data_IF_075679805122
#
_entry.id   IF_075679805122
#
_cell.length_a   1.000
_cell.length_b   1.000
_cell.length_c   1.000
_cell.angle_alpha   90.00
_cell.angle_beta   90.00
_cell.angle_gamma   90.00
#
_symmetry.space_group_name_H-M   'P 1'
#
loop_
_entity.id
_entity.type
_entity.pdbx_description
1 polymer ?
#
# COMPACT_ATOMS: atom_id res chain seq x y z
N UNK A 1 -22.93 27.05 20.10
CA UNK A 1 -22.59 27.91 18.87
C UNK A 1 -21.58 27.35 17.98
N UNK A 2 -22.30 26.94 16.69
CA UNK A 2 -21.54 26.50 15.63
C UNK A 2 -22.17 27.23 14.58
N UNK A 3 -21.23 28.17 14.26
CA UNK A 3 -21.42 28.63 12.59
C UNK A 3 -21.24 27.61 11.95
N UNK A 4 -21.81 27.22 10.75
CA UNK A 4 -21.74 26.21 9.83
C UNK A 4 -20.99 27.97 8.55
N UNK A 5 -20.08 27.43 7.87
CA UNK A 5 -19.98 28.27 6.99
C UNK A 5 -20.80 27.37 5.43
N UNK A 6 -21.83 28.16 4.87
CA UNK A 6 -22.36 27.86 4.14
C UNK A 6 -21.49 28.23 2.74
N UNK A 7 -20.84 27.57 2.09
CA UNK A 7 -20.36 27.60 0.36
C UNK A 7 -21.62 28.22 -0.44
N UNK A 8 -21.28 29.15 -0.79
CA UNK A 8 -22.11 30.01 -1.88
C UNK A 8 -22.32 29.23 -3.65
N UNK A 9 -21.36 28.12 -3.25
CA UNK A 9 -21.37 27.44 -4.81
C UNK A 9 -22.15 26.04 -5.16
N UNK A 10 -22.64 25.35 -3.97
CA UNK A 10 -23.02 24.07 -4.03
C UNK A 10 -24.51 24.39 -3.58
N UNK A 11 -25.54 24.98 -4.81
CA UNK A 11 -26.80 24.85 -4.44
C UNK A 11 -27.13 23.17 -5.23
N UNK A 12 -27.96 22.13 -4.30
CA UNK A 12 -28.32 21.35 -4.43
C UNK A 12 -29.49 21.61 -5.31
N UNK A 13 -29.59 21.53 -7.16
CA UNK A 13 -31.01 21.29 -7.70
C UNK A 13 -31.74 20.21 -7.38
N UNK A 14 -32.89 20.46 -6.91
CA UNK A 14 -34.11 19.67 -6.42
C UNK A 14 -34.96 19.14 -8.20
N UNK A 15 -35.05 17.70 -7.92
CA UNK A 15 -35.53 17.47 -9.43
C UNK A 15 -36.61 18.22 -10.46
N UNK A 16 -37.13 18.97 -9.23
CA UNK A 16 -38.49 19.67 -9.59
C UNK A 16 -38.15 21.21 -10.60
N UNK A 17 -36.62 21.43 -9.91
CA UNK A 17 -35.98 22.73 -10.34
C UNK A 17 -35.49 22.42 -11.90
N UNK A 18 -34.82 21.22 -11.88
CA UNK A 18 -34.15 21.00 -13.32
C UNK A 18 -35.07 20.78 -14.53
N UNK A 19 -36.45 20.31 -14.29
CA UNK A 19 -37.45 20.21 -15.11
C UNK A 19 -38.07 21.68 -15.81
N UNK A 20 -38.10 22.34 -15.05
CA UNK A 20 -38.27 23.83 -15.57
C UNK A 20 -37.44 24.61 -16.09
N UNK A 21 -36.10 24.33 -15.37
CA UNK A 21 -34.71 25.02 -16.43
C UNK A 21 -34.70 24.11 -17.91
N UNK A 22 -35.36 23.03 -17.46
CA UNK A 22 -35.40 22.16 -18.82
C UNK A 22 -36.29 22.38 -19.87
N UNK A 23 -37.71 23.33 -19.21
CA UNK A 23 -38.95 23.59 -20.08
C UNK A 23 -38.92 25.27 -20.53
N UNK A 24 -38.18 25.96 -20.00
CA UNK A 24 -37.78 27.45 -20.32
C UNK A 24 -36.57 27.30 -21.08
N UNK A 25 -35.78 26.52 -20.82
CA UNK A 25 -34.87 26.12 -22.36
C UNK A 25 -34.98 25.67 -23.25
N UNK A 26 -36.10 24.85 -23.06
CA UNK A 26 -36.55 24.82 -24.36
C UNK A 26 -38.07 26.02 -25.22
N UNK A 27 -38.03 26.33 -24.59
CA UNK A 27 -38.81 27.58 -24.79
C UNK A 27 -37.91 28.97 -25.25
N UNK A 28 -36.53 28.87 -24.85
CA UNK A 28 -35.92 29.98 -25.58
C UNK A 28 -35.18 29.76 -26.83
N UNK A 29 -35.38 28.74 -27.48
CA UNK A 29 -34.83 28.15 -29.07
C UNK A 29 -35.59 28.57 -30.53
N UNK A 30 -37.08 29.30 -29.41
CA UNK A 30 -37.80 30.08 -31.00
C UNK A 30 -37.78 31.39 -31.33
N UNK A 31 -36.82 31.22 -31.59
CA UNK A 31 -36.83 32.98 -32.19
C UNK A 31 -35.33 33.25 -32.75
N UNK A 32 -34.87 32.44 -33.70
CA UNK A 32 -34.31 32.68 -34.52
C UNK A 32 -34.77 32.94 -35.53
N UNK A 33 -34.87 34.17 -36.19
CA UNK A 33 -35.30 34.55 -37.71
C UNK A 33 -35.43 33.82 -38.76
N UNK A 34 -36.69 33.31 -39.49
CA UNK A 34 -36.20 31.90 -40.71
C UNK A 34 -35.04 32.53 -41.49
N UNK A 35 -34.09 31.40 -41.90
CA UNK A 35 -32.91 31.73 -42.35
C UNK A 35 -33.22 32.12 -43.55
N UNK A 36 -32.61 33.28 -44.17
CA UNK A 36 -32.50 33.77 -45.76
C UNK A 36 -31.94 32.63 -46.43
N UNK A 37 -31.53 31.57 -46.63
CA UNK A 37 -31.82 30.34 -47.15
C UNK A 37 -31.94 29.57 -46.89
N UNK A 38 -32.25 28.77 -48.15
CA UNK A 38 -33.42 27.50 -47.62
C UNK A 38 -32.75 26.13 -47.07
N UNK A 39 -33.27 25.91 -46.13
CA UNK A 39 -33.38 24.57 -45.43
C UNK A 39 -33.66 23.19 -46.64
N UNK A 40 -32.31 22.63 -46.79
CA UNK A 40 -32.09 20.87 -47.27
C UNK A 40 -31.59 21.70 -49.02
N UNK A 41 -31.18 22.51 -49.18
CA UNK A 41 -30.53 22.63 -50.73
C UNK A 41 -29.29 23.11 -50.74
N UNK A 42 -28.55 22.41 -51.37
CA UNK A 42 -27.36 21.84 -51.88
C UNK A 42 -26.54 23.39 -51.65
N UNK A 43 -25.25 23.82 -51.02
CA UNK A 43 -24.76 25.34 -51.79
C UNK A 43 -24.53 25.56 -53.20
N UNK A 44 -24.39 24.65 -53.57
CA UNK A 44 -24.03 24.71 -55.32
C UNK A 44 -25.45 24.99 -55.77
N UNK A 45 -26.70 24.84 -55.86
CA UNK A 45 -28.28 25.21 -56.26
C UNK A 45 -29.22 26.39 -55.56
N UNK A 46 -27.83 26.82 -54.91
CA UNK A 46 -28.83 28.21 -53.63
C UNK A 46 -28.65 29.25 -54.46
N UNK A 47 -29.17 30.30 -54.97
CA UNK A 47 -29.01 31.92 -55.07
C UNK A 47 -27.64 32.08 -54.84
N UNK A 48 -26.77 33.27 -55.96
CA UNK A 48 -25.54 34.07 -55.21
C UNK A 48 -25.95 34.61 -53.86
N UNK A 49 -26.91 34.96 -53.68
CA UNK A 49 -27.42 35.83 -52.64
C UNK A 49 -27.63 34.98 -51.12
N UNK A 50 -28.08 33.76 -50.99
CA UNK A 50 -28.66 32.80 -50.73
C UNK A 50 -27.52 31.95 -50.38
N UNK A 51 -26.33 32.19 -51.00
CA UNK A 51 -24.72 31.25 -50.61
C UNK A 51 -24.15 32.59 -49.60
N UNK A 52 -24.36 33.49 -49.52
CA UNK A 52 -23.76 34.52 -49.17
C UNK A 52 -24.23 34.96 -47.97
N UNK A 53 -25.58 34.58 -47.55
CA UNK A 53 -26.12 34.55 -46.07
C UNK A 53 -25.88 33.38 -45.85
N UNK A 54 -25.96 32.09 -46.28
CA UNK A 54 -25.28 31.11 -45.69
C UNK A 54 -24.16 31.06 -45.11
N UNK A 55 -23.38 31.61 -46.00
CA UNK A 55 -21.49 31.61 -45.46
C UNK A 55 -21.49 32.66 -44.05
N UNK A 56 -22.29 33.43 -44.34
CA UNK A 56 -22.16 34.71 -43.07
C UNK A 56 -22.94 34.37 -41.84
N UNK A 57 -24.28 32.91 -42.34
CA UNK A 57 -24.36 32.67 -40.86
C UNK A 57 -23.55 31.47 -40.36
N UNK A 58 -22.86 30.56 -40.76
CA UNK A 58 -21.84 29.63 -40.53
C UNK A 58 -20.62 30.69 -39.87
N UNK A 59 -20.06 32.10 -40.66
CA UNK A 59 -19.37 32.75 -40.00
C UNK A 59 -19.61 33.23 -38.64
N UNK A 60 -20.82 33.29 -38.43
CA UNK A 60 -21.10 34.09 -36.72
C UNK A 60 -20.91 32.98 -36.10
N UNK A 61 -21.42 31.57 -36.44
CA UNK A 61 -21.33 30.11 -35.56
C UNK A 61 -20.37 29.85 -35.20
N UNK A 62 -19.71 30.08 -35.67
CA UNK A 62 -17.55 30.01 -35.50
C UNK A 62 -17.38 30.81 -34.93
N UNK A 63 -17.32 32.41 -34.82
CA UNK A 63 -17.10 33.21 -34.52
C UNK A 63 -17.57 33.12 -32.48
N UNK A 64 -19.06 32.35 -33.03
CA UNK A 64 -19.92 32.14 -31.24
C UNK A 64 -19.15 31.06 -30.69
N UNK A 65 -18.45 30.30 -31.38
CA UNK A 65 -17.94 28.92 -30.91
C UNK A 65 -16.18 29.32 -30.71
N UNK A 66 -15.87 30.07 -31.34
CA UNK A 66 -14.48 30.66 -31.06
C UNK A 66 -14.58 31.60 -29.49
N UNK A 67 -15.47 32.59 -29.33
CA UNK A 67 -15.53 33.33 -27.74
C UNK A 67 -15.96 32.07 -26.88
N UNK A 68 -16.66 31.36 -27.04
CA UNK A 68 -16.75 30.41 -26.22
C UNK A 68 -15.70 29.39 -25.90
N UNK A 69 -14.61 28.94 -26.45
CA UNK A 69 -13.48 28.73 -26.39
C UNK A 69 -12.56 30.23 -25.99
N UNK A 70 -12.92 30.73 -25.20
CA UNK A 70 -12.60 31.89 -24.67
C UNK A 70 -11.45 32.97 -25.49
N UNK A 71 -11.47 32.85 -26.78
CA UNK A 71 -11.17 33.77 -27.96
C UNK A 71 -9.38 33.24 -27.48
N UNK A 72 -9.13 32.28 -27.41
CA UNK A 72 -7.69 31.83 -27.33
C UNK A 72 -7.23 32.17 -28.74
N UNK A 73 -5.90 32.88 -29.15
CA UNK A 73 -5.59 32.31 -30.35
C UNK A 73 -4.58 31.48 -30.45
N UNK A 74 -4.64 30.99 -31.58
CA UNK A 74 -3.88 29.42 -32.20
C UNK A 74 -2.49 29.59 -31.59
N UNK A 75 -1.52 30.66 -31.51
CA UNK A 75 0.08 31.11 -31.01
C UNK A 75 -0.81 30.42 -29.08
N UNK A 76 -1.41 30.88 -28.80
CA UNK A 76 -1.66 30.87 -26.99
C UNK A 76 -2.19 29.33 -27.09
N UNK A 77 -3.07 28.75 -27.80
CA UNK A 77 -2.66 27.31 -27.91
C UNK A 77 -1.57 26.89 -27.85
N UNK A 78 -0.94 26.22 -28.73
CA UNK A 78 0.38 25.61 -28.88
C UNK A 78 1.75 26.53 -27.78
N UNK A 79 1.01 27.57 -27.31
CA UNK A 79 2.21 28.10 -25.84
C UNK A 79 1.87 26.95 -24.58
N UNK A 80 0.57 26.87 -24.48
CA UNK A 80 -0.05 25.99 -23.29
C UNK A 80 0.12 24.47 -23.65
N UNK A 81 0.18 24.29 -24.79
CA UNK A 81 0.61 22.85 -25.41
C UNK A 81 2.02 22.31 -24.80
N UNK A 82 2.87 23.21 -25.05
CA UNK A 82 4.34 23.06 -24.79
C UNK A 82 4.46 23.40 -23.50
N UNK A 83 4.04 24.20 -22.53
CA UNK A 83 4.37 24.56 -21.22
C UNK A 83 3.22 22.72 -20.13
N UNK A 84 2.29 22.36 -20.71
CA UNK A 84 1.72 20.76 -20.94
C UNK A 84 2.61 19.94 -20.56
N UNK A 85 3.26 19.95 -22.09
CA UNK A 85 4.09 18.85 -22.13
C UNK A 85 5.42 19.06 -21.72
N UNK A 86 6.06 19.97 -21.20
CA UNK A 86 6.90 20.25 -20.71
C UNK A 86 7.10 20.23 -19.12
N UNK A 87 6.26 20.62 -18.43
CA UNK A 87 5.26 20.39 -16.93
C UNK A 87 5.24 18.81 -16.66
N UNK A 88 4.43 18.39 -18.00
CA UNK A 88 4.26 17.00 -17.74
C UNK A 88 5.34 15.79 -17.48
N UNK A 89 6.68 16.16 -18.70
CA UNK A 89 8.10 15.82 -18.86
C UNK A 89 8.66 15.59 -17.28
N UNK A 90 8.79 17.26 -16.93
CA UNK A 90 9.96 17.28 -15.79
C UNK A 90 8.85 16.64 -14.56
N UNK A 91 7.44 17.02 -13.97
CA UNK A 91 7.01 16.14 -12.55
C UNK A 91 6.84 14.97 -13.31
N UNK A 92 6.99 14.19 -13.93
CA UNK A 92 6.95 12.92 -14.55
C UNK A 92 7.79 12.10 -13.83
N UNK A 93 9.38 12.94 -14.86
CA UNK A 93 10.67 11.90 -14.22
C UNK A 93 10.91 12.60 -12.87
N UNK A 94 10.45 13.01 -12.49
CA UNK A 94 11.02 13.29 -10.48
C UNK A 94 9.89 12.97 -9.76
N UNK A 95 8.73 12.63 -10.39
CA UNK A 95 7.63 11.81 -9.12
C UNK A 95 8.09 10.18 -9.83
N UNK A 96 8.01 9.74 -10.66
CA UNK A 96 8.82 8.66 -10.96
C UNK A 96 10.00 8.21 -10.25
N UNK A 97 11.11 8.96 -10.29
CA UNK A 97 12.23 8.86 -9.59
C UNK A 97 11.90 8.26 -8.19
N UNK A 98 11.06 9.75 -7.54
CA UNK A 98 10.60 9.10 -6.34
C UNK A 98 9.85 7.99 -5.84
N UNK A 99 8.62 7.58 -6.65
CA UNK A 99 8.28 6.43 -6.58
C UNK A 99 9.17 5.12 -6.68
N UNK A 100 10.31 5.34 -7.53
CA UNK A 100 11.30 4.52 -7.49
C UNK A 100 12.13 3.87 -6.80
N UNK A 101 12.39 5.17 -5.76
CA UNK A 101 13.26 5.42 -4.31
C UNK A 101 12.85 4.58 -3.50
N UNK A 102 10.82 5.41 -3.21
CA UNK A 102 10.44 4.95 -2.21
C UNK A 102 9.73 3.17 -2.20
N UNK A 103 10.06 2.90 -3.42
CA UNK A 103 9.94 1.44 -3.46
C UNK A 103 11.43 0.14 -3.28
N UNK A 104 12.23 0.89 -3.44
CA UNK A 104 13.17 0.30 -3.24
C UNK A 104 13.74 0.60 -1.70
N UNK A 105 13.43 1.63 -1.12
CA UNK A 105 13.38 1.84 0.56
C UNK A 105 12.46 0.96 0.99
N UNK A 106 11.37 0.82 0.77
CA UNK A 106 10.27 0.10 1.19
C UNK A 106 10.53 -1.99 1.44
N UNK A 107 11.33 -1.75 -0.39
CA UNK A 107 11.93 -3.17 -0.45
C UNK A 107 13.40 -3.37 0.65
N UNK A 108 14.11 -2.25 0.57
CA UNK A 108 14.86 -2.55 1.81
C UNK A 108 14.53 -3.03 3.33
N UNK A 109 13.32 -1.99 3.52
CA UNK A 109 13.49 -2.51 4.81
C UNK A 109 12.51 -4.11 5.44
N UNK A 110 11.67 -4.53 3.70
CA UNK A 110 11.18 -6.02 3.92
C UNK A 110 12.35 -6.77 3.91
N UNK A 111 13.31 -6.49 3.60
CA UNK A 111 14.76 -7.90 3.24
C UNK A 111 14.77 -8.06 4.76
N UNK A 112 15.28 -6.68 5.20
CA UNK A 112 16.15 -6.71 6.48
C UNK A 112 14.75 -7.50 7.63
N UNK A 113 13.83 -7.07 7.66
CA UNK A 113 13.25 -7.78 8.97
C UNK A 113 12.61 -9.59 7.97
N UNK A 114 12.53 -10.02 7.11
CA UNK A 114 12.59 -11.10 6.67
C UNK A 114 13.52 -11.82 6.89
N UNK A 115 15.16 -11.02 6.44
CA UNK A 115 16.35 -11.67 6.62
C UNK A 115 16.15 -12.65 8.10
N UNK A 116 15.72 -11.56 9.04
CA UNK A 116 16.38 -11.45 10.43
C UNK A 116 14.66 -12.95 10.94
N UNK A 117 13.80 -13.12 10.16
CA UNK A 117 13.11 -14.01 10.91
C UNK A 117 13.32 -15.38 9.93
N UNK A 118 14.41 -15.48 8.89
CA UNK A 118 14.69 -17.07 7.70
C UNK A 118 15.93 -17.23 9.07
N UNK A 119 16.72 -15.98 9.32
CA UNK A 119 17.67 -16.69 10.44
C UNK A 119 17.41 -16.95 11.79
N UNK A 120 16.18 -16.69 11.97
CA UNK A 120 15.63 -17.34 13.19
C UNK A 120 14.83 -18.47 13.01
N UNK A 121 14.65 -18.43 12.21
CA UNK A 121 14.18 -20.20 11.81
C UNK A 121 14.80 -21.26 11.35
N UNK A 122 16.24 -20.67 10.09
CA UNK A 122 17.20 -21.46 10.12
C UNK A 122 18.22 -21.95 11.46
N UNK A 123 18.38 -21.23 11.89
CA UNK A 123 19.40 -20.96 13.29
C UNK A 123 18.36 -22.46 14.72
N UNK A 124 17.37 -22.07 14.69
CA UNK A 124 16.34 -22.65 15.60
C UNK A 124 16.32 -23.93 15.06
N UNK A 125 16.99 -23.85 13.86
CA UNK A 125 16.46 -25.54 13.26
C UNK A 125 17.73 -26.41 13.35
N UNK A 126 18.57 -25.49 13.19
CA UNK A 126 20.34 -26.08 13.43
C UNK A 126 20.81 -26.45 14.44
N UNK A 127 19.88 -25.50 15.45
CA UNK A 127 20.01 -25.98 17.25
C UNK A 127 18.91 -27.16 17.50
N UNK A 128 18.57 -27.80 16.63
CA UNK A 128 17.57 -28.71 16.96
C UNK A 128 18.27 -29.53 17.93
N UNK A 129 18.15 -30.30 19.13
CA UNK A 129 18.98 -30.89 20.13
C UNK A 129 20.28 -30.87 20.21
N UNK A 130 20.70 -29.52 20.55
CA UNK A 130 22.11 -28.91 20.85
C UNK A 130 21.54 -28.16 21.67
N UNK A 131 22.45 -27.43 22.96
CA UNK A 131 22.58 -25.86 23.63
C UNK A 131 23.82 -24.98 22.88
N UNK A 132 23.15 -23.75 22.86
CA UNK A 132 24.41 -23.04 22.19
C UNK A 132 24.61 -22.23 23.53
N UNK A 133 26.21 -21.71 23.56
CA UNK A 133 27.00 -21.25 24.43
C UNK A 133 26.03 -19.56 24.64
N UNK A 134 25.58 -19.44 25.58
CA UNK A 134 25.43 -18.01 26.15
C UNK A 134 26.31 -16.85 26.06
N UNK A 135 27.50 -16.84 26.13
CA UNK A 135 28.82 -15.87 25.55
C UNK A 135 28.38 -15.76 23.97
N UNK A 136 28.86 -16.89 23.29
CA UNK A 136 28.75 -16.90 21.61
C UNK A 136 27.96 -16.12 21.11
N UNK A 137 26.11 -16.69 21.83
CA UNK A 137 25.31 -15.76 21.20
C UNK A 137 24.91 -13.88 21.34
N UNK A 138 25.71 -13.63 22.62
CA UNK A 138 25.51 -12.16 22.50
C UNK A 138 26.67 -11.51 21.35
N UNK A 139 27.86 -12.58 20.79
CA UNK A 139 28.75 -11.66 20.04
C UNK A 139 28.15 -12.02 18.26
N UNK A 140 26.74 -12.50 18.47
CA UNK A 140 26.05 -12.86 17.32
C UNK A 140 26.11 -12.04 16.26
N UNK A 141 26.42 -11.57 15.59
CA UNK A 141 26.01 -10.32 14.15
C UNK A 141 25.50 -11.70 13.18
N UNK A 142 24.04 -11.11 13.38
CA UNK A 142 22.70 -12.20 12.61
C UNK A 142 23.26 -11.60 11.17
N UNK A 143 23.95 -10.62 10.90
CA UNK A 143 23.49 -10.28 9.11
C UNK A 143 24.51 -10.82 8.17
N UNK A 144 25.92 -11.48 9.04
CA UNK A 144 26.26 -12.23 8.47
C UNK A 144 26.14 -13.38 7.84
N UNK A 145 24.67 -14.02 8.31
CA UNK A 145 24.11 -15.31 7.71
C UNK A 145 23.07 -15.21 6.82
N UNK A 146 23.14 -13.50 6.04
CA UNK A 146 22.12 -13.58 5.46
C UNK A 146 22.63 -13.21 3.88
N UNK A 147 22.36 -14.49 3.13
CA UNK A 147 23.23 -13.88 1.59
C UNK A 147 21.68 -13.27 0.23
N UNK A 148 21.75 -11.92 0.67
CA UNK A 148 20.52 -11.54 -0.04
C UNK A 148 19.33 -11.87 0.65
N UNK A 149 18.27 -12.15 -0.16
CA UNK A 149 17.39 -12.99 0.53
C UNK A 149 17.16 -13.69 1.17
N UNK A 150 18.36 -14.78 1.12
CA UNK A 150 18.30 -16.38 1.95
C UNK A 150 19.00 -16.50 2.93
N UNK A 151 19.00 -17.28 4.13
CA UNK A 151 19.82 -17.67 5.48
C UNK A 151 20.96 -18.36 4.70
N UNK A 152 21.73 -17.92 5.03
CA UNK A 152 23.21 -19.40 4.63
C UNK A 152 22.92 -20.54 5.59
N UNK A 153 22.23 -21.43 5.55
CA UNK A 153 22.12 -22.19 6.38
C UNK A 153 23.41 -23.44 6.79
N UNK A 154 24.39 -23.35 5.76
CA UNK A 154 25.78 -24.20 5.84
C UNK A 154 26.41 -23.00 6.84
N UNK A 155 27.03 -21.98 6.57
CA UNK A 155 27.44 -20.91 7.45
C UNK A 155 26.44 -21.17 9.15
N UNK A 156 25.49 -21.15 9.50
CA UNK A 156 24.97 -21.53 10.59
C UNK A 156 24.90 -22.76 10.69
N UNK A 157 24.74 -23.70 10.36
CA UNK A 157 24.95 -24.98 10.43
C UNK A 157 26.77 -25.42 11.59
N UNK A 158 28.07 -24.25 10.47
CA UNK A 158 28.97 -24.50 11.20
C UNK A 158 29.78 -23.53 12.28
N UNK A 159 28.55 -22.62 12.19
CA UNK A 159 28.87 -21.57 13.46
C UNK A 159 27.93 -22.61 14.86
N UNK A 160 26.64 -23.11 14.81
CA UNK A 160 26.22 -23.93 15.85
C UNK A 160 26.95 -25.38 15.95
N UNK A 161 27.83 -25.88 15.04
CA UNK A 161 28.75 -27.00 15.26
C UNK A 161 29.42 -26.49 16.51
N UNK A 162 30.19 -25.53 16.26
CA UNK A 162 31.47 -24.83 16.82
C UNK A 162 31.31 -24.14 18.01
N UNK A 163 29.65 -23.60 18.28
CA UNK A 163 28.99 -23.04 19.61
C UNK A 163 28.32 -23.23 20.25
N UNK A 164 27.76 -24.91 19.95
CA UNK A 164 26.68 -25.75 20.86
C UNK A 164 26.87 -26.66 21.49
N UNK A 165 26.88 -26.99 22.76
CA UNK A 165 26.97 -28.94 22.89
C UNK A 165 25.94 -29.98 22.29
N UNK A 166 25.94 -30.92 21.90
CA UNK A 166 24.56 -31.69 22.10
C UNK A 166 24.55 -32.07 23.16
N UNK A 167 22.71 -32.00 23.41
CA UNK A 167 22.06 -32.08 24.47
C UNK A 167 22.01 -33.67 24.51
N UNK A 168 22.30 -34.19 25.30
CA UNK A 168 22.97 -35.62 26.03
C UNK A 168 21.36 -36.03 26.54
N UNK A 169 21.17 -37.44 26.41
CA UNK A 169 20.26 -38.21 26.76
C UNK A 169 19.77 -37.71 28.41
N UNK A 170 20.69 -37.75 28.85
CA UNK A 170 20.48 -37.57 30.64
C UNK A 170 20.24 -35.98 30.75
N UNK A 171 20.78 -35.10 29.92
CA UNK A 171 20.17 -33.43 30.06
C UNK A 171 18.58 -33.56 29.66
N UNK A 172 18.23 -34.20 28.69
CA UNK A 172 16.57 -34.67 28.21
C UNK A 172 16.10 -34.75 29.61
N UNK A 173 16.38 -35.89 30.09
CA UNK A 173 15.97 -36.34 31.40
C UNK A 173 15.85 -35.06 32.72
N UNK A 174 16.59 -34.42 32.97
CA UNK A 174 16.26 -33.56 33.93
C UNK A 174 15.46 -32.70 34.12
N UNK A 175 14.47 -32.82 34.80
CA UNK A 175 13.52 -32.03 34.84
C UNK A 175 14.05 -30.58 35.23
N UNK A 176 13.17 -29.97 33.94
CA UNK A 176 13.29 -28.08 33.98
C UNK A 176 12.81 -27.46 35.48
N UNK A 177 13.69 -27.13 36.30
CA UNK A 177 13.27 -26.42 37.33
C UNK A 177 12.57 -25.12 37.46
N UNK A 178 11.11 -25.47 36.87
CA UNK A 178 10.69 -23.78 36.81
C UNK A 178 9.83 -23.58 38.09
N UNK A 179 10.85 -22.98 39.00
CA UNK A 179 10.16 -23.00 40.29
C UNK A 179 11.07 -22.36 41.80
N UNK A 180 10.62 -21.12 42.52
CA UNK A 180 11.67 -21.04 43.39
C UNK A 180 11.66 -22.19 44.74
N UNK A 181 12.53 -22.42 45.32
CA UNK A 181 12.73 -23.26 46.34
C UNK A 181 13.28 -24.57 45.86
N UNK A 182 14.06 -25.34 46.38
CA UNK A 182 15.30 -26.43 46.75
C UNK A 182 14.10 -27.39 47.07
N UNK A 183 13.05 -28.23 46.24
CA UNK A 183 12.46 -29.33 46.89
C UNK A 183 13.16 -30.73 47.17
N UNK A 184 14.40 -30.74 46.55
CA UNK A 184 15.04 -31.75 46.01
C UNK A 184 15.48 -32.72 47.24
N UNK A 185 15.66 -32.26 48.46
CA UNK A 185 16.00 -32.81 49.61
C UNK A 185 15.47 -32.96 51.18
N UNK A 186 14.10 -33.27 50.56
CA UNK A 186 12.95 -33.31 51.08
C UNK A 186 12.37 -34.70 51.44
N UNK A 187 12.19 -35.18 49.71
CA UNK A 187 12.10 -36.89 50.02
C UNK A 187 12.47 -37.96 49.63
N UNK A 188 14.18 -37.84 50.13
CA UNK A 188 14.93 -38.95 50.48
C UNK A 188 14.66 -39.41 52.05
N UNK A 189 14.39 -38.82 53.07
CA UNK A 189 14.27 -39.07 54.06
C UNK A 189 12.78 -39.36 54.65
N UNK A 190 11.90 -38.71 53.72
CA UNK A 190 10.34 -38.93 53.88
C UNK A 190 10.17 -40.32 53.65
N UNK A 191 10.28 -41.08 52.74
CA UNK A 191 10.00 -42.43 52.05
C UNK A 191 10.66 -43.64 53.00
N UNK A 192 11.52 -43.69 53.82
CA UNK A 192 12.22 -44.24 54.41
C UNK A 192 11.57 -44.26 55.89
N UNK A 193 11.29 -43.13 56.36
CA UNK A 193 10.60 -42.97 57.72
C UNK A 193 9.00 -43.45 57.76
N UNK A 194 8.76 -43.79 56.35
CA UNK A 194 7.30 -44.16 56.18
C UNK A 194 7.44 -45.53 56.20
N UNK A 195 8.03 -46.26 54.99
CA UNK A 195 8.02 -47.21 55.62
C UNK A 195 8.91 -47.74 56.62
N UNK A 196 9.41 -47.60 57.40
CA UNK A 196 9.71 -48.18 59.03
C UNK A 196 8.46 -47.69 59.89
N UNK A 197 8.05 -46.99 59.67
CA UNK A 197 6.04 -46.62 60.25
C UNK A 197 5.35 -47.85 59.87
N UNK A 198 5.70 -48.14 59.05
CA UNK A 198 4.32 -48.79 57.94
C UNK A 198 4.98 -50.47 58.61
N UNK A 199 5.70 -50.57 58.60
CA UNK A 199 6.22 -51.91 58.99
C UNK A 199 6.38 -52.38 60.48
N UNK A 200 6.49 -51.03 61.31
CA UNK A 200 6.07 -51.15 63.13
C UNK A 200 4.38 -51.44 63.08
N UNK A 201 3.56 -50.78 61.95
CA UNK A 201 2.02 -51.02 62.17
C UNK A 201 1.61 -52.23 61.17
N UNK A 202 2.02 -52.61 60.33
CA UNK A 202 1.26 -53.57 59.72
C UNK A 202 2.15 -54.69 59.11
N UNK A 203 3.15 -55.01 60.68
CA UNK A 203 4.35 -56.22 60.37
C UNK A 203 3.92 -56.94 59.54
N UNK A 204 5.18 -57.71 58.75
CA UNK A 204 5.04 -58.78 57.32
C UNK A 204 3.80 -60.29 58.16
N UNK A 205 2.94 -60.08 57.23
CA UNK A 205 1.95 -61.60 56.92
C UNK A 205 2.92 -62.28 55.85
#
# INVERSE_FOLDING_TARGET
MRVRFRNPRLRFITDAEALEASTAAAAAAAGDPDPKFPANTPVKDMTPDQQIAFHESKGRKLEDKLKLFGGLTPEQVTALVKERDDLKTANQTDSEKAIEEARESGRAEVRTVLGAERFRTAFTAALAGRTADPAALLDLDRSQFIKGDKPDADAIKVWVEKNSTAVTAEEKRKPVRIGQGNRDTIHAAAGEKGKAEAERRFGSK
#
